data_IF_562919435742
#
_entry.id   IF_562919435742
#
_cell.length_a   1.000
_cell.length_b   1.000
_cell.length_c   1.000
_cell.angle_alpha   90.00
_cell.angle_beta   90.00
_cell.angle_gamma   90.00
#
_symmetry.space_group_name_H-M   'P 1'
#
loop_
_entity.id
_entity.type
_entity.pdbx_description
1 polymer ?
#
# COMPACT_ATOMS: atom_id res chain seq x y z
N UNK A 1 7.55 -22.81 -17.58
CA UNK A 1 7.22 -21.82 -18.20
C UNK A 1 6.46 -20.47 -17.59
N UNK A 2 7.26 -19.25 -17.52
CA UNK A 2 6.75 -18.35 -16.40
C UNK A 2 5.79 -17.66 -17.65
N UNK A 3 4.45 -17.74 -17.26
CA UNK A 3 3.40 -16.98 -17.71
C UNK A 3 3.60 -15.65 -17.99
N UNK A 4 4.22 -15.03 -19.15
CA UNK A 4 4.16 -13.21 -19.11
C UNK A 4 2.55 -12.74 -19.15
N UNK A 5 2.64 -12.00 -18.45
CA UNK A 5 1.64 -11.32 -18.21
C UNK A 5 1.27 -10.66 -19.38
N UNK A 6 0.13 -10.39 -20.25
CA UNK A 6 0.16 -9.93 -21.65
C UNK A 6 0.43 -8.54 -21.83
N UNK A 7 1.37 -7.96 -22.00
CA UNK A 7 1.51 -6.57 -22.02
C UNK A 7 0.63 -5.39 -22.61
N UNK A 8 -0.72 -6.36 -23.32
CA UNK A 8 -2.02 -5.53 -23.43
C UNK A 8 -3.21 -5.63 -22.65
N UNK A 9 -2.63 -6.22 -21.23
CA UNK A 9 -3.84 -5.22 -20.35
C UNK A 9 -3.15 -4.52 -19.38
N UNK A 10 -2.20 -4.68 -19.07
CA UNK A 10 -1.76 -3.59 -18.05
C UNK A 10 -1.36 -2.41 -19.33
N UNK A 11 -1.51 -2.17 -20.61
CA UNK A 11 -1.62 -0.89 -21.51
C UNK A 11 -3.21 -0.45 -21.69
N UNK A 12 -3.90 -1.77 -21.57
CA UNK A 12 -5.24 -1.37 -21.67
C UNK A 12 -5.80 -0.65 -20.20
N UNK A 13 -5.42 -1.15 -19.23
CA UNK A 13 -5.60 -0.74 -17.72
C UNK A 13 -5.54 0.89 -17.49
N UNK A 14 -3.82 1.30 -18.19
CA UNK A 14 -3.27 2.86 -18.14
C UNK A 14 -3.98 3.49 -19.12
N UNK A 15 -4.27 3.04 -19.98
CA UNK A 15 -5.61 3.99 -21.27
C UNK A 15 -6.56 3.77 -21.17
N UNK A 16 -7.24 3.37 -20.23
CA UNK A 16 -8.64 3.33 -19.60
C UNK A 16 -8.86 4.39 -18.55
N UNK A 17 -7.69 4.21 -17.24
CA UNK A 17 -7.43 5.80 -16.75
C UNK A 17 -6.99 6.88 -16.96
N UNK A 18 -6.29 6.80 -17.81
CA UNK A 18 -6.19 8.25 -18.91
C UNK A 18 -7.39 8.93 -19.21
N UNK A 19 -8.16 8.16 -19.59
CA UNK A 19 -9.80 8.50 -20.23
C UNK A 19 -10.96 8.56 -18.96
N UNK A 20 -9.76 8.55 -17.37
CA UNK A 20 -10.84 8.22 -16.78
C UNK A 20 -12.01 7.29 -16.37
N UNK A 21 -11.93 6.56 -17.43
CA UNK A 21 -13.60 5.05 -17.70
C UNK A 21 -13.22 4.70 -16.23
N UNK A 22 -11.74 4.28 -15.75
CA UNK A 22 -11.64 3.30 -14.34
C UNK A 22 -10.69 4.21 -13.56
N UNK A 23 -11.25 3.50 -12.36
CA UNK A 23 -9.84 4.08 -11.09
C UNK A 23 -9.08 2.48 -11.00
N UNK A 24 -7.39 3.16 -11.53
CA UNK A 24 -6.62 2.25 -11.30
C UNK A 24 -5.79 2.39 -9.97
N UNK A 25 -5.58 1.32 -9.06
CA UNK A 25 -4.86 1.66 -8.04
C UNK A 25 -3.68 0.35 -8.10
N UNK A 26 -3.21 0.94 -7.52
CA UNK A 26 -1.72 0.09 -7.27
C UNK A 26 -2.20 -0.34 -5.30
N UNK A 27 -1.86 -1.79 -4.86
CA UNK A 27 -1.90 -2.30 -3.45
C UNK A 27 -0.53 -2.96 -3.00
N UNK A 28 -0.55 -2.92 -1.88
CA UNK A 28 0.81 -3.37 -1.13
C UNK A 28 0.65 -3.02 0.08
N UNK A 29 1.39 -3.92 1.02
CA UNK A 29 2.15 -3.66 2.24
C UNK A 29 3.63 -3.95 2.28
N UNK A 30 3.53 -2.52 3.33
CA UNK A 30 4.97 -1.66 3.84
C UNK A 30 4.79 -2.52 5.14
N UNK A 31 5.53 -2.31 6.17
CA UNK A 31 6.02 -2.05 7.29
C UNK A 31 7.09 -0.84 8.02
N UNK A 32 6.60 -0.58 9.01
CA UNK A 32 7.43 0.44 9.83
C UNK A 32 7.55 -0.36 11.22
N UNK A 33 8.19 0.14 11.70
CA UNK A 33 9.09 0.00 13.19
C UNK A 33 9.04 1.29 13.89
N UNK A 34 8.86 1.24 15.60
CA UNK A 34 9.16 2.57 16.14
C UNK A 34 10.08 2.59 16.77
N UNK A 35 11.45 1.54 15.89
CA UNK A 35 12.66 1.86 16.25
C UNK A 35 12.87 2.88 14.57
N UNK A 36 13.92 3.58 14.71
CA UNK A 36 14.34 4.38 13.55
C UNK A 36 14.29 3.74 12.30
N UNK A 37 14.09 4.19 11.35
CA UNK A 37 14.29 4.07 9.86
C UNK A 37 15.67 4.84 9.27
N UNK A 38 16.80 4.34 9.36
CA UNK A 38 17.64 5.04 9.06
C UNK A 38 18.18 5.81 7.50
N UNK A 39 18.07 7.23 7.21
CA UNK A 39 18.44 7.17 5.84
C UNK A 39 19.78 8.23 6.31
N UNK A 40 20.40 8.55 4.55
CA UNK A 40 21.35 9.74 4.88
C UNK A 40 21.27 11.14 4.88
N UNK A 41 21.87 11.47 6.17
CA UNK A 41 21.76 12.65 6.54
C UNK A 41 23.16 13.36 6.74
N UNK A 42 23.14 14.73 6.02
CA UNK A 42 24.15 15.26 6.29
C UNK A 42 25.02 16.27 7.58
N UNK A 43 26.18 15.48 7.32
CA UNK A 43 26.66 16.04 9.17
C UNK A 43 28.25 16.35 8.15
N UNK A 44 28.78 17.53 9.62
CA UNK A 44 30.18 17.31 9.56
C UNK A 44 31.18 15.90 9.20
N UNK A 45 32.10 16.11 8.49
CA UNK A 45 33.31 14.86 8.25
C UNK A 45 33.10 14.50 9.68
N UNK A 46 33.71 13.27 9.88
CA UNK A 46 34.09 12.75 11.18
C UNK A 46 32.57 12.79 12.31
N UNK A 47 31.54 13.39 12.41
CA UNK A 47 30.73 13.44 12.92
C UNK A 47 29.88 12.05 13.17
N UNK A 48 29.83 11.18 14.33
CA UNK A 48 28.94 10.25 14.36
C UNK A 48 27.45 10.25 15.00
N UNK A 49 27.16 10.59 14.02
CA UNK A 49 25.19 10.75 14.02
C UNK A 49 24.82 9.58 14.68
N UNK A 50 23.80 9.82 15.94
CA UNK A 50 23.06 8.60 16.62
C UNK A 50 21.48 8.92 16.96
N UNK A 51 20.82 8.24 16.52
CA UNK A 51 19.40 8.28 16.69
C UNK A 51 19.64 7.62 18.28
N UNK A 52 18.54 7.67 18.84
CA UNK A 52 18.10 6.65 20.04
C UNK A 52 17.58 5.95 19.80
N UNK A 53 17.18 4.78 20.25
CA UNK A 53 16.46 3.69 19.74
C UNK A 53 16.35 2.68 21.13
N UNK A 54 15.25 2.96 21.99
CA UNK A 54 15.41 2.71 23.83
C UNK A 54 14.68 1.31 23.16
N UNK A 55 14.25 0.23 24.54
CA UNK A 55 13.52 -0.84 24.22
C UNK A 55 13.61 -1.60 22.91
N UNK A 56 12.20 -2.26 23.09
CA UNK A 56 12.58 -3.62 21.91
C UNK A 56 11.50 -2.74 20.75
N UNK A 57 12.22 -2.85 19.31
CA UNK A 57 11.38 -2.06 18.32
C UNK A 57 9.91 -3.35 18.39
N UNK A 58 8.67 -2.08 18.76
CA UNK A 58 7.68 -2.90 17.73
C UNK A 58 7.47 -2.49 16.35
N UNK A 59 7.01 -3.52 15.61
CA UNK A 59 6.40 -3.76 13.78
C UNK A 59 4.90 -3.08 13.72
N UNK A 60 4.16 -2.05 12.84
CA UNK A 60 3.15 -2.04 12.64
C UNK A 60 3.26 -2.43 10.98
N UNK A 61 1.97 -3.05 10.62
CA UNK A 61 1.87 -3.10 9.00
C UNK A 61 1.01 -2.05 8.58
N UNK A 62 1.28 -1.84 7.32
CA UNK A 62 0.82 -0.62 6.62
C UNK A 62 0.08 -1.20 5.60
N UNK A 63 -0.76 -2.28 5.40
CA UNK A 63 -1.77 -1.94 4.03
C UNK A 63 -2.03 -0.81 3.24
N UNK A 64 -2.23 -0.34 2.09
CA UNK A 64 -2.37 0.43 1.67
C UNK A 64 -2.47 0.48 0.09
N UNK A 65 -3.20 1.83 -0.76
CA UNK A 65 -3.27 1.55 -2.11
C UNK A 65 -3.21 3.10 -2.75
N UNK A 66 -2.28 3.15 -3.40
CA UNK A 66 -2.35 4.45 -4.64
C UNK A 66 -3.17 4.35 -5.64
N UNK A 67 -4.11 5.58 -5.85
CA UNK A 67 -4.88 5.86 -6.53
C UNK A 67 -3.83 6.43 -7.97
N UNK A 68 -3.67 6.18 -8.66
CA UNK A 68 -2.78 6.20 -10.54
C UNK A 68 -2.80 7.73 -10.32
N UNK A 69 -4.00 8.03 -11.22
CA UNK A 69 -4.15 9.44 -11.36
C UNK A 69 -4.14 10.10 -10.28
N UNK A 70 -4.85 10.06 -8.99
CA UNK A 70 -5.28 11.77 -8.21
C UNK A 70 -3.44 11.50 -7.19
N UNK A 71 -3.07 10.50 -7.23
CA UNK A 71 -1.89 10.19 -6.66
C UNK A 71 -2.65 10.30 -5.26
N UNK A 72 -3.48 10.06 -4.80
CA UNK A 72 -4.32 9.71 -3.10
C UNK A 72 -3.95 8.79 -2.65
N UNK A 73 -3.51 8.19 -1.50
CA UNK A 73 -2.82 7.41 -1.02
C UNK A 73 -4.53 6.86 0.11
N UNK A 74 -4.37 5.60 0.40
CA UNK A 74 -5.37 5.40 1.44
C UNK A 74 -4.07 4.20 1.67
N UNK A 75 -4.10 4.63 3.54
CA UNK A 75 -3.09 3.65 4.24
C UNK A 75 -4.07 3.28 5.85
N UNK A 76 -3.87 1.92 5.96
CA UNK A 76 -4.20 1.03 7.41
C UNK A 76 -3.09 0.83 8.06
N UNK A 77 -3.29 1.22 9.34
CA UNK A 77 -2.02 0.41 10.13
C UNK A 77 -3.09 -0.96 10.48
N UNK A 78 -1.92 -1.94 10.87
CA UNK A 78 -1.86 -3.04 11.65
C UNK A 78 -0.92 -3.36 12.34
N UNK A 79 -1.45 -4.14 13.73
CA UNK A 79 -0.46 -4.69 14.59
C UNK A 79 -0.33 -6.47 13.56
N UNK A 80 -0.72 -6.66 12.91
CA UNK A 80 -0.56 -8.04 12.13
C UNK A 80 -0.61 -7.74 10.36
N UNK A 81 0.13 -8.70 9.90
CA UNK A 81 0.17 -8.56 8.20
C UNK A 81 -0.94 -10.15 7.87
N UNK A 82 -2.05 -9.85 7.90
CA UNK A 82 -2.84 -11.23 7.65
C UNK A 82 -3.77 -11.24 6.44
N UNK A 83 -4.61 -11.96 6.22
CA UNK A 83 -5.63 -11.72 5.09
C UNK A 83 -7.03 -11.24 5.64
N UNK A 84 -6.93 -11.01 7.28
CA UNK A 84 -7.96 -10.17 7.76
C UNK A 84 -7.79 -8.61 7.46
N UNK A 85 -6.67 -8.48 7.48
CA UNK A 85 -6.08 -6.89 7.69
C UNK A 85 -6.24 -6.53 6.26
N UNK A 86 -5.61 -7.01 5.31
CA UNK A 86 -6.29 -7.44 3.68
C UNK A 86 -7.81 -6.94 4.05
N UNK A 87 -8.73 -7.40 3.95
CA UNK A 87 -10.28 -7.42 4.14
C UNK A 87 -10.36 -6.46 4.79
N UNK A 88 -10.11 -5.82 5.90
CA UNK A 88 -10.28 -4.61 6.41
C UNK A 88 -9.33 -3.43 5.65
N UNK A 89 -8.26 -3.47 5.00
CA UNK A 89 -8.19 -2.55 3.77
C UNK A 89 -9.07 -2.57 2.32
N UNK A 90 -9.65 -3.31 2.15
CA UNK A 90 -11.00 -3.70 0.86
C UNK A 90 -11.74 -3.03 1.53
N UNK A 91 -12.20 -2.61 2.81
CA UNK A 91 -13.51 -2.14 3.51
C UNK A 91 -13.23 -0.78 3.43
N UNK A 92 -12.22 -0.04 3.32
CA UNK A 92 -11.82 1.11 2.81
C UNK A 92 -11.55 1.90 1.59
N UNK A 93 -11.23 0.96 0.98
CA UNK A 93 -11.49 0.51 -1.03
C UNK A 93 -13.52 0.94 -1.16
N UNK A 94 -13.93 0.30 -0.27
CA UNK A 94 -15.64 0.30 -0.12
C UNK A 94 -15.31 1.81 0.05
N UNK A 95 -15.61 2.03 0.98
CA UNK A 95 -15.93 3.45 1.55
C UNK A 95 -15.45 4.60 0.33
N UNK A 96 -14.06 4.46 -0.03
CA UNK A 96 -14.04 5.85 -0.83
C UNK A 96 -14.32 5.31 -2.66
N UNK A 97 -14.25 4.06 -3.36
CA UNK A 97 -14.29 3.94 -4.21
C UNK A 97 -16.04 2.80 -4.62
N UNK A 98 -16.18 2.57 -3.59
CA UNK A 98 -17.49 1.48 -3.86
C UNK A 98 -18.56 1.80 -4.33
N UNK A 99 -19.69 1.73 -4.54
CA UNK A 99 -21.41 1.71 -4.72
C UNK A 99 -21.85 2.59 -3.85
N UNK A 100 -22.33 3.94 -3.98
CA UNK A 100 -23.31 3.85 -3.08
C UNK A 100 -24.67 5.07 -3.55
N UNK A 101 -25.54 4.90 -2.67
CA UNK A 101 -26.87 4.94 -2.92
C UNK A 101 -26.87 6.36 -4.30
N UNK A 102 -27.60 6.25 -5.24
CA UNK A 102 -27.92 7.12 -6.00
C UNK A 102 -26.94 7.83 -6.81
N UNK A 103 -25.88 6.90 -6.85
CA UNK A 103 -24.20 6.93 -7.28
C UNK A 103 -23.54 5.61 -7.68
N UNK A 104 -23.77 5.35 -9.15
CA UNK A 104 -22.69 4.18 -10.24
C UNK A 104 -21.07 4.37 -9.62
N UNK A 105 -20.82 3.59 -9.23
CA UNK A 105 -19.41 3.74 -8.93
C UNK A 105 -18.82 3.57 -10.32
N UNK A 106 -17.24 3.92 -10.55
CA UNK A 106 -16.32 3.98 -11.45
C UNK A 106 -15.74 1.88 -11.30
N UNK A 107 -15.38 1.24 -12.12
CA UNK A 107 -14.98 0.22 -12.61
C UNK A 107 -13.55 0.13 -11.64
N UNK A 108 -13.06 0.20 -10.58
CA UNK A 108 -12.00 -0.36 -10.36
C UNK A 108 -10.84 -1.30 -10.50
N UNK A 109 -9.87 -1.04 -10.70
CA UNK A 109 -8.53 -1.95 -11.16
C UNK A 109 -7.87 -2.07 -9.97
N UNK A 110 -7.39 -3.10 -9.11
CA UNK A 110 -6.48 -3.18 -8.17
C UNK A 110 -5.56 -3.92 -8.55
N UNK A 111 -3.97 -3.55 -8.83
CA UNK A 111 -3.03 -4.35 -8.56
C UNK A 111 -1.54 -4.44 -7.58
N UNK A 112 -2.17 -5.44 -7.80
CA UNK A 112 -1.84 -6.57 -6.55
C UNK A 112 -1.00 -7.68 -6.14
N UNK A 113 0.00 -8.07 -5.64
CA UNK A 113 0.97 -9.11 -5.97
C UNK A 113 0.26 -10.56 -5.40
N UNK A 114 0.97 -11.43 -5.60
CA UNK A 114 0.44 -12.88 -5.60
C UNK A 114 0.79 -13.35 -4.12
N UNK A 115 0.91 -12.26 -3.12
CA UNK A 115 1.01 -13.18 -1.81
C UNK A 115 0.59 -14.16 -1.02
N UNK A 116 0.10 -14.63 -0.03
CA UNK A 116 -0.77 -15.57 0.16
C UNK A 116 -1.75 -14.92 1.11
N UNK A 117 -1.45 -13.91 1.56
CA UNK A 117 -2.60 -13.00 2.81
C UNK A 117 -3.61 -12.43 1.25
N UNK A 118 -3.37 -11.97 0.07
CA UNK A 118 -4.07 -11.54 -0.83
C UNK A 118 -5.23 -13.10 -1.95
N UNK A 119 -4.08 -14.06 -1.42
CA UNK A 119 -4.74 -15.38 -2.65
C UNK A 119 -5.30 -16.47 -1.61
N UNK A 120 -5.77 -16.22 -0.17
CA UNK A 120 -6.13 -16.72 0.61
C UNK A 120 -7.43 -16.93 0.67
N UNK A 121 -8.37 -17.72 1.37
CA UNK A 121 -9.75 -18.28 1.13
C UNK A 121 -10.61 -16.94 1.10
N UNK A 122 -10.29 -16.47 2.58
CA UNK A 122 -10.90 -15.00 3.32
C UNK A 122 -11.00 -14.12 2.13
N UNK A 123 -9.81 -13.72 1.80
CA UNK A 123 -9.12 -12.75 0.54
C UNK A 123 -10.18 -12.98 -0.80
N UNK A 124 -10.01 -14.33 -1.23
CA UNK A 124 -11.01 -14.36 -2.09
C UNK A 124 -12.27 -14.17 -2.60
N UNK A 125 -13.09 -14.47 -0.92
CA UNK A 125 -14.26 -14.58 -0.73
C UNK A 125 -14.73 -12.71 -0.62
N UNK A 126 -13.69 -11.97 -0.14
CA UNK A 126 -14.39 -10.49 -0.05
C UNK A 126 -13.93 -10.04 -1.53
N UNK A 127 -13.31 -10.51 -2.22
CA UNK A 127 -12.99 -9.56 -3.59
C UNK A 127 -14.01 -10.48 -4.38
N UNK A 128 -14.29 -11.75 -4.58
CA UNK A 128 -15.50 -12.46 -4.77
C UNK A 128 -16.90 -11.20 -4.46
N UNK A 129 -16.75 -11.06 -3.52
CA UNK A 129 -18.49 -10.18 -3.41
C UNK A 129 -18.12 -8.80 -3.49
N UNK A 130 -16.96 -8.22 -4.13
CA UNK A 130 -16.91 -6.48 -4.68
C UNK A 130 -16.42 -6.92 -6.32
N UNK A 131 -16.54 -7.92 -7.16
CA UNK A 131 -16.24 -8.11 -8.35
C UNK A 131 -17.72 -7.45 -9.29
N UNK A 132 -18.42 -7.11 -9.22
CA UNK A 132 -19.49 -5.99 -9.36
C UNK A 132 -18.63 -5.03 -9.59
N UNK A 133 -17.75 -4.27 -9.02
CA UNK A 133 -16.94 -3.01 -9.62
C UNK A 133 -15.71 -3.06 -9.11
N UNK A 134 -14.91 -4.01 -8.81
CA UNK A 134 -13.63 -4.55 -8.03
C UNK A 134 -13.14 -5.47 -8.92
N UNK A 135 -12.06 -5.25 -9.61
CA UNK A 135 -11.04 -6.79 -10.08
C UNK A 135 -9.71 -6.43 -9.54
N UNK A 136 -9.19 -7.30 -9.95
CA UNK A 136 -7.44 -7.53 -9.30
C UNK A 136 -7.41 -7.86 -10.50
N UNK A 137 -5.44 -7.50 -10.72
CA UNK A 137 -4.83 -7.65 -11.52
C UNK A 137 -3.39 -7.90 -11.07
N UNK A 138 -2.98 -8.93 -11.21
CA UNK A 138 -1.87 -9.37 -10.07
C UNK A 138 -0.49 -9.49 -11.05
N UNK A 139 0.07 -9.01 -10.68
CA UNK A 139 1.53 -8.84 -10.60
C UNK A 139 2.39 -10.05 -10.59
N UNK A 140 3.70 -10.46 -11.36
CA UNK A 140 4.22 -11.29 -11.23
C UNK A 140 4.79 -11.90 -10.61
N UNK A 141 5.64 -12.70 -10.04
CA UNK A 141 6.43 -13.06 -8.65
C UNK A 141 7.66 -11.93 -8.70
N UNK A 142 8.12 -10.79 -7.92
CA UNK A 142 9.02 -10.35 -7.62
C UNK A 142 9.18 -9.50 -8.98
N UNK A 143 8.26 -8.70 -8.99
CA UNK A 143 8.40 -7.70 -10.28
C UNK A 143 7.88 -6.38 -9.53
N UNK A 144 8.34 -5.95 -8.35
CA UNK A 144 8.12 -4.87 -7.36
C UNK A 144 8.53 -3.37 -8.19
N UNK A 145 8.69 -3.41 -9.34
CA UNK A 145 9.26 -1.92 -10.20
C UNK A 145 7.78 -1.84 -11.03
N UNK A 146 6.47 -2.80 -11.14
CA UNK A 146 5.51 -2.78 -11.44
C UNK A 146 4.41 -1.97 -10.41
N UNK A 147 5.06 -2.13 -9.34
CA UNK A 147 4.01 -1.57 -8.90
C UNK A 147 4.35 -0.14 -7.98
N UNK A 148 3.36 0.97 -8.09
CA UNK A 148 3.94 2.03 -7.98
C UNK A 148 4.13 2.53 -6.97
N UNK A 149 2.99 1.72 -6.04
CA UNK A 149 2.88 2.18 -4.21
C UNK A 149 4.47 2.28 -3.62
N UNK A 150 5.14 1.68 -4.12
CA UNK A 150 6.50 1.06 -3.58
C UNK A 150 7.27 2.55 -3.61
N UNK A 151 7.33 3.05 -4.60
CA UNK A 151 7.64 4.61 -4.63
C UNK A 151 7.18 5.42 -3.05
N UNK A 152 6.01 5.33 -2.94
CA UNK A 152 5.42 5.88 -1.81
C UNK A 152 5.38 5.61 -0.70
N UNK A 153 5.99 4.03 -0.20
CA UNK A 153 6.48 3.85 0.95
C UNK A 153 8.22 3.59 1.02
N UNK A 154 9.16 4.07 0.38
CA UNK A 154 10.39 4.98 0.29
C UNK A 154 10.39 5.63 0.37
N UNK A 155 9.72 6.76 0.01
CA UNK A 155 9.54 8.14 0.43
C UNK A 155 8.97 8.71 2.06
N UNK A 156 7.59 7.72 2.55
CA UNK A 156 7.64 7.56 4.04
C UNK A 156 8.66 7.32 4.19
N UNK A 157 9.21 6.39 4.11
CA UNK A 157 10.38 5.87 5.09
C UNK A 157 11.38 6.60 5.45
N UNK A 158 11.76 7.59 4.33
CA UNK A 158 13.11 8.04 4.27
C UNK A 158 12.70 9.16 4.56
N UNK A 159 12.00 10.06 4.49
CA UNK A 159 11.74 11.41 4.49
C UNK A 159 10.25 11.62 5.46
N UNK A 160 9.80 10.86 6.07
CA UNK A 160 8.42 11.03 6.89
C UNK A 160 9.16 10.46 8.16
N UNK A 161 9.40 8.90 7.92
CA UNK A 161 9.55 7.92 9.21
C UNK A 161 10.72 8.77 9.81
N UNK A 162 12.06 8.90 8.81
CA UNK A 162 13.49 8.96 9.36
C UNK A 162 13.95 9.36 10.16
N UNK A 163 15.00 8.74 10.95
CA UNK A 163 15.81 9.46 11.69
C UNK A 163 14.91 9.47 13.04
N UNK A 164 13.54 9.30 13.28
CA UNK A 164 12.51 9.24 14.53
C UNK A 164 12.07 7.77 15.27
N UNK A 165 12.26 8.04 16.50
CA UNK A 165 11.88 7.06 18.02
C UNK A 165 10.31 7.30 18.42
N UNK A 166 10.05 6.29 18.05
CA UNK A 166 8.00 6.19 18.58
C UNK A 166 7.95 5.46 19.37
N UNK A 167 7.37 6.20 20.39
CA UNK A 167 7.62 5.82 21.88
C UNK A 167 6.30 4.46 22.04
N UNK A 168 5.51 4.57 21.29
CA UNK A 168 4.51 3.30 20.81
C UNK A 168 4.38 2.93 19.52
N UNK A 169 3.58 2.07 19.33
CA UNK A 169 2.74 1.81 17.95
C UNK A 169 1.56 2.99 17.54
N UNK A 170 1.18 3.42 18.39
CA UNK A 170 0.12 4.32 18.14
C UNK A 170 0.59 5.70 18.08
N UNK A 171 1.88 6.57 18.24
CA UNK A 171 2.51 7.61 17.75
C UNK A 171 3.20 7.57 16.30
N UNK A 172 3.69 5.57 16.18
CA UNK A 172 4.35 5.67 15.04
C UNK A 172 2.59 5.76 13.62
N UNK A 173 1.54 4.75 13.89
CA UNK A 173 0.42 5.15 13.51
C UNK A 173 -0.04 6.59 12.77
N UNK A 174 -0.01 7.46 14.08
CA UNK A 174 -0.18 8.75 13.80
C UNK A 174 0.60 9.32 12.73
N UNK A 175 2.09 9.35 12.95
CA UNK A 175 2.85 9.68 12.23
C UNK A 175 2.81 8.89 11.03
N UNK A 176 2.63 7.96 10.30
CA UNK A 176 1.89 7.57 9.04
C UNK A 176 0.76 8.08 8.76
N UNK A 177 0.06 8.35 9.45
CA UNK A 177 -1.53 8.89 8.88
C UNK A 177 -1.12 10.44 8.93
N UNK A 178 -0.32 11.28 9.57
CA UNK A 178 -0.23 12.46 8.82
C UNK A 178 0.99 12.64 8.08
N UNK A 179 1.38 11.41 7.56
CA UNK A 179 2.58 11.27 6.02
C UNK A 179 1.83 11.18 4.91
N UNK A 180 0.60 10.87 4.67
CA UNK A 180 0.08 10.20 3.40
C UNK A 180 -1.62 10.89 3.08
#
# INVERSE_FOLDING_TARGET
RIGAIPAGAEMRGLGRAASSDIVLLYGDESEALTHPCLARAWAKSGAGLRVPAPGEAQKVAMPGSLAHITRSVIVQTSPTRRSSDFVAHLQQLDEAYGPKPGRAAKPVVLVEDNWPIHTSKLSRAALAARAHWLSVEWLPKYAPELNDIEAVWRDLKAHHLAHQTFKNTDALDQATQAAV
#
